data_IF_477841548620
#
_entry.id   IF_477841548620
#
_cell.length_a   1.000
_cell.length_b   1.000
_cell.length_c   1.000
_cell.angle_alpha   90.00
_cell.angle_beta   90.00
_cell.angle_gamma   90.00
#
_symmetry.space_group_name_H-M   'P 1'
#
loop_
_entity.id
_entity.type
_entity.pdbx_description
1 polymer ?
#
# COMPACT_ATOMS: atom_id res chain seq x y z
N UNK A 1 32.42 -31.53 -36.88
CA UNK A 1 31.86 -31.30 -34.59
C UNK A 1 30.62 -30.08 -35.49
N UNK A 2 29.59 -30.41 -35.25
CA UNK A 2 28.39 -30.10 -35.43
C UNK A 2 28.22 -28.83 -34.33
N UNK A 3 27.24 -27.60 -34.71
CA UNK A 3 26.97 -26.56 -33.85
C UNK A 3 26.43 -26.40 -33.15
N UNK A 4 25.95 -27.83 -32.10
CA UNK A 4 25.40 -28.37 -31.65
C UNK A 4 25.97 -28.26 -30.11
N UNK A 5 27.93 -28.25 -29.98
CA UNK A 5 28.51 -28.95 -29.14
C UNK A 5 28.76 -26.90 -28.66
N UNK A 6 28.40 -25.98 -28.92
CA UNK A 6 29.12 -24.13 -28.87
C UNK A 6 28.11 -24.09 -27.72
N UNK A 7 28.59 -23.32 -26.67
CA UNK A 7 27.29 -22.38 -25.69
C UNK A 7 26.70 -21.65 -26.57
N UNK A 8 25.30 -21.66 -25.92
CA UNK A 8 24.03 -20.83 -26.26
C UNK A 8 24.48 -19.08 -26.33
N UNK A 9 25.14 -18.86 -25.58
CA UNK A 9 25.50 -17.07 -25.78
C UNK A 9 26.65 -17.08 -26.83
N UNK A 10 27.34 -18.07 -27.84
CA UNK A 10 27.93 -17.82 -28.28
C UNK A 10 27.44 -18.00 -30.11
N UNK A 11 26.09 -18.19 -30.06
CA UNK A 11 25.24 -18.56 -31.05
C UNK A 11 25.31 -17.07 -31.76
N UNK A 12 25.41 -17.53 -33.17
CA UNK A 12 24.88 -16.28 -33.98
C UNK A 12 23.81 -15.31 -33.89
N UNK A 13 22.78 -15.90 -33.60
CA UNK A 13 21.60 -15.21 -33.01
C UNK A 13 21.72 -14.91 -32.11
N UNK A 14 22.17 -14.98 -31.20
CA UNK A 14 22.28 -14.42 -29.70
C UNK A 14 23.03 -12.98 -30.09
N UNK A 15 24.31 -13.43 -30.75
CA UNK A 15 25.27 -12.30 -31.21
C UNK A 15 24.44 -11.14 -31.69
N UNK A 16 23.45 -11.74 -32.65
CA UNK A 16 22.69 -10.77 -33.47
C UNK A 16 21.41 -9.74 -32.92
N UNK A 17 20.95 -10.84 -31.55
CA UNK A 17 20.41 -10.12 -31.05
C UNK A 17 20.51 -8.99 -29.91
N UNK A 18 22.07 -8.75 -29.46
CA UNK A 18 22.72 -8.07 -29.01
C UNK A 18 23.13 -6.97 -29.18
N UNK A 19 22.98 -7.06 -30.77
CA UNK A 19 23.82 -5.82 -31.12
C UNK A 19 22.29 -5.35 -32.15
N UNK A 20 21.23 -5.64 -31.72
CA UNK A 20 19.93 -5.05 -32.18
C UNK A 20 19.94 -3.74 -31.38
N UNK A 21 20.10 -3.10 -31.52
CA UNK A 21 20.06 -1.69 -30.91
C UNK A 21 18.29 -1.22 -30.96
N UNK A 22 17.72 -1.92 -30.34
CA UNK A 22 15.94 -1.83 -30.22
C UNK A 22 15.66 -1.47 -29.08
N UNK A 23 16.44 -1.28 -27.89
CA UNK A 23 16.05 -0.90 -26.66
C UNK A 23 14.88 0.40 -26.38
N UNK A 24 14.04 0.30 -25.55
CA UNK A 24 13.04 1.87 -25.71
C UNK A 24 14.12 2.76 -25.33
N UNK A 25 14.22 3.88 -25.71
CA UNK A 25 15.06 4.99 -25.55
C UNK A 25 14.45 5.53 -24.39
N UNK A 26 13.32 5.65 -23.73
CA UNK A 26 12.81 6.14 -22.82
C UNK A 26 13.12 5.02 -21.17
N UNK A 27 13.07 3.89 -21.35
CA UNK A 27 13.53 2.72 -20.48
C UNK A 27 15.04 2.86 -20.18
N UNK A 28 16.10 3.26 -21.20
CA UNK A 28 17.52 3.28 -20.87
C UNK A 28 17.84 4.48 -20.51
N UNK A 29 17.19 5.67 -20.98
CA UNK A 29 17.29 7.14 -20.09
C UNK A 29 16.35 7.36 -19.05
N UNK A 30 15.43 6.77 -18.47
CA UNK A 30 14.61 6.73 -17.22
C UNK A 30 13.58 7.42 -17.39
N UNK A 31 12.96 8.10 -18.44
CA UNK A 31 12.23 9.00 -19.01
C UNK A 31 12.16 10.17 -18.49
N UNK A 32 11.90 11.02 -18.98
CA UNK A 32 12.07 12.22 -18.57
C UNK A 32 10.75 12.27 -16.78
N UNK A 33 10.71 13.59 -16.52
CA UNK A 33 9.59 13.76 -15.67
C UNK A 33 8.07 13.98 -16.35
N UNK A 34 7.11 13.06 -16.17
CA UNK A 34 5.78 12.75 -16.86
C UNK A 34 5.22 12.65 -15.84
N UNK A 35 3.65 12.57 -16.51
CA UNK A 35 2.57 12.14 -14.99
C UNK A 35 2.50 10.66 -14.54
N UNK A 36 3.40 9.80 -14.61
CA UNK A 36 3.41 8.68 -14.03
C UNK A 36 4.59 8.73 -13.20
N UNK A 37 5.83 9.56 -13.67
CA UNK A 37 7.10 9.63 -13.40
C UNK A 37 7.32 11.21 -12.93
N UNK A 38 6.43 11.70 -11.41
CA UNK A 38 7.18 12.87 -11.12
C UNK A 38 8.23 13.05 -11.04
N UNK A 39 8.77 14.22 -10.96
CA UNK A 39 10.24 14.58 -10.43
C UNK A 39 9.61 15.59 -8.71
N UNK A 40 10.35 15.07 -8.03
CA UNK A 40 9.96 15.88 -6.98
C UNK A 40 11.58 16.91 -6.50
N UNK A 41 10.41 17.70 -5.76
CA UNK A 41 11.66 18.82 -5.49
C UNK A 41 12.12 18.57 -4.49
N UNK A 42 14.19 18.83 -4.29
CA UNK A 42 14.49 19.07 -3.05
C UNK A 42 14.55 19.66 -2.17
N UNK A 43 14.77 19.42 -0.79
CA UNK A 43 14.59 20.42 0.45
C UNK A 43 15.08 21.62 -0.12
N UNK A 44 14.41 22.69 0.09
CA UNK A 44 14.53 24.09 -0.20
C UNK A 44 14.67 24.16 -1.39
N UNK A 45 14.18 23.27 -2.45
CA UNK A 45 13.64 24.05 -3.81
C UNK A 45 12.71 24.83 -4.16
N UNK A 46 12.52 25.92 -4.56
CA UNK A 46 11.19 26.25 -5.08
C UNK A 46 11.10 26.35 -6.74
N UNK A 47 10.15 24.98 -6.98
CA UNK A 47 9.78 24.83 -8.59
C UNK A 47 8.99 25.60 -9.31
N UNK A 48 8.60 26.67 -9.57
CA UNK A 48 8.04 27.55 -10.10
C UNK A 48 6.14 27.25 -10.56
N UNK A 49 5.13 27.83 -9.58
CA UNK A 49 4.11 26.86 -9.14
C UNK A 49 2.98 27.63 -9.79
N UNK A 50 3.10 28.07 -10.99
CA UNK A 50 2.00 28.97 -12.09
C UNK A 50 1.51 27.61 -12.72
N UNK A 51 1.94 26.64 -12.62
CA UNK A 51 0.88 25.61 -13.52
C UNK A 51 -0.32 25.26 -11.96
N UNK A 52 -1.44 25.38 -12.38
CA UNK A 52 -2.83 25.11 -11.44
C UNK A 52 -2.56 23.88 -10.79
N UNK A 53 -1.79 23.99 -9.21
CA UNK A 53 -1.87 22.52 -8.73
C UNK A 53 -3.18 22.24 -8.29
N UNK A 54 -4.58 23.28 -8.29
CA UNK A 54 -5.46 23.17 -7.82
C UNK A 54 -6.23 22.24 -7.88
N UNK A 55 -6.30 21.27 -9.08
CA UNK A 55 -6.41 19.82 -9.08
C UNK A 55 -5.60 18.77 -8.61
N UNK A 56 -4.13 19.24 -7.91
CA UNK A 56 -3.32 18.29 -7.22
C UNK A 56 -3.31 18.24 -5.87
N UNK A 57 -3.18 19.24 -5.10
CA UNK A 57 -3.71 19.59 -3.89
C UNK A 57 -4.62 19.85 -3.41
N UNK A 58 -5.67 18.65 -3.82
CA UNK A 58 -7.10 18.64 -3.13
C UNK A 58 -6.23 17.19 -2.21
N UNK A 59 -6.11 17.60 -0.97
CA UNK A 59 -5.27 16.32 -0.18
C UNK A 59 -6.84 15.58 -0.01
N UNK A 60 -6.85 14.24 -0.61
CA UNK A 60 -8.06 13.83 -0.47
C UNK A 60 -8.45 12.86 0.74
N UNK A 61 -7.61 13.24 1.63
CA UNK A 61 -7.82 13.37 3.45
C UNK A 61 -8.36 14.37 3.74
N UNK A 62 -8.39 15.23 2.91
CA UNK A 62 -8.94 16.90 3.88
C UNK A 62 -10.07 16.87 3.89
N UNK A 63 -11.15 15.86 4.03
CA UNK A 63 -12.49 15.52 4.72
C UNK A 63 -12.81 15.84 6.17
N UNK A 64 -11.49 16.06 6.61
CA UNK A 64 -11.31 16.28 8.31
C UNK A 64 -11.10 17.21 8.62
N UNK A 65 -11.15 18.40 8.27
CA UNK A 65 -10.33 20.03 8.64
C UNK A 65 -11.56 20.71 8.69
N UNK A 66 -12.28 20.66 9.91
CA UNK A 66 -13.32 21.43 10.46
C UNK A 66 -12.40 23.14 10.67
N UNK A 67 -12.57 24.11 9.69
CA UNK A 67 -12.35 25.76 10.34
C UNK A 67 -11.08 26.33 11.07
N UNK A 68 -10.45 25.30 12.06
CA UNK A 68 -8.94 25.65 12.60
C UNK A 68 -7.80 25.43 12.28
N UNK A 69 -7.24 25.37 11.67
CA UNK A 69 -6.06 24.95 11.13
C UNK A 69 -4.95 25.33 12.46
N UNK A 70 -4.65 24.32 13.46
CA UNK A 70 -3.84 24.76 14.36
C UNK A 70 -3.24 23.07 14.75
N UNK A 71 -1.98 23.08 14.13
CA UNK A 71 -1.46 21.40 14.10
C UNK A 71 -1.13 21.29 15.20
N UNK A 72 -1.14 20.93 16.06
CA UNK A 72 -1.15 20.48 17.64
C UNK A 72 -1.79 19.03 17.59
N UNK A 73 -1.35 17.88 17.33
CA UNK A 73 -1.61 16.55 17.72
C UNK A 73 -2.16 16.00 18.83
N UNK A 74 -3.46 16.64 18.97
CA UNK A 74 -4.68 15.85 19.34
C UNK A 74 -4.90 14.56 18.47
N UNK A 75 -4.53 13.50 18.91
CA UNK A 75 -5.22 12.57 17.99
C UNK A 75 -6.63 12.83 18.04
N UNK A 76 -7.19 12.99 16.72
CA UNK A 76 -9.32 13.31 17.07
C UNK A 76 -9.18 11.71 17.72
N UNK A 77 -10.60 12.16 18.28
CA UNK A 77 -10.92 11.31 18.84
C UNK A 77 -11.71 9.89 17.99
N UNK A 78 -11.35 10.35 16.90
CA UNK A 78 -11.39 9.34 15.27
C UNK A 78 -10.57 8.79 14.94
N UNK A 79 -9.81 8.23 15.58
CA UNK A 79 -8.61 7.65 15.32
C UNK A 79 -9.48 6.25 14.95
N UNK A 80 -9.73 5.67 13.68
CA UNK A 80 -10.06 4.45 13.80
C UNK A 80 -8.77 3.61 13.99
N UNK A 81 -8.78 2.83 14.81
CA UNK A 81 -7.84 1.43 14.94
C UNK A 81 -9.01 0.13 14.33
N UNK A 82 -9.55 -0.18 13.94
CA UNK A 82 -10.24 -1.15 13.06
C UNK A 82 -10.97 -1.74 14.40
N UNK A 83 -10.41 -1.68 15.71
CA UNK A 83 -11.35 -2.57 16.24
C UNK A 83 -12.30 -2.30 17.09
N UNK A 84 -12.54 -0.62 16.81
CA UNK A 84 -14.15 0.02 17.21
C UNK A 84 -15.53 -0.40 16.02
N UNK A 85 -15.44 -1.38 14.99
CA UNK A 85 -16.32 -1.94 14.01
C UNK A 85 -16.89 -3.27 15.13
N UNK A 86 -18.03 -3.40 14.98
CA UNK A 86 -18.87 -4.55 15.64
C UNK A 86 -17.80 -6.03 15.30
N UNK A 87 -17.56 -6.47 16.31
CA UNK A 87 -17.28 -7.74 15.73
C UNK A 87 -18.20 -8.92 16.58
N UNK A 88 -18.15 -9.77 15.13
CA UNK A 88 -19.23 -10.67 15.46
C UNK A 88 -18.37 -11.81 15.95
N UNK A 89 -18.96 -12.91 16.46
CA UNK A 89 -18.58 -14.26 17.24
C UNK A 89 -17.42 -15.07 16.51
N UNK A 90 -17.82 -15.49 15.13
CA UNK A 90 -16.69 -15.71 14.04
C UNK A 90 -15.26 -14.67 13.51
N UNK A 91 -15.46 -13.66 13.92
CA UNK A 91 -14.37 -12.79 13.65
C UNK A 91 -13.53 -13.00 14.76
N UNK A 92 -14.10 -13.61 15.93
CA UNK A 92 -13.08 -13.61 17.15
C UNK A 92 -12.18 -14.97 17.57
N UNK A 93 -13.59 -15.38 16.61
CA UNK A 93 -13.17 -17.55 16.63
C UNK A 93 -11.53 -17.45 15.30
N UNK A 94 -11.87 -16.76 14.25
CA UNK A 94 -10.82 -16.49 12.99
C UNK A 94 -9.34 -15.69 13.51
N UNK A 95 -9.19 -14.53 14.52
CA UNK A 95 -8.57 -14.05 15.03
C UNK A 95 -7.68 -15.48 15.94
N UNK A 96 -8.51 -15.98 17.02
CA UNK A 96 -7.79 -16.64 17.51
C UNK A 96 -7.16 -18.02 16.61
N UNK A 97 -7.30 -18.23 15.04
CA UNK A 97 -6.79 -19.35 14.60
C UNK A 97 -7.27 -20.54 14.99
N UNK A 98 -9.19 -20.36 15.56
CA UNK A 98 -9.66 -21.69 15.54
C UNK A 98 -10.78 -21.96 14.49
N UNK A 99 -11.12 -22.99 14.62
CA UNK A 99 -11.61 -23.90 13.81
C UNK A 99 -13.59 -23.46 14.43
N UNK A 100 -14.27 -22.70 12.80
CA UNK A 100 -15.48 -22.55 12.88
C UNK A 100 -16.66 -23.69 13.23
N UNK A 101 -16.10 -24.04 14.81
CA UNK A 101 -17.44 -25.32 14.88
C UNK A 101 -18.32 -24.91 16.41
N UNK A 102 -19.85 -24.98 16.26
CA UNK A 102 -20.47 -24.59 16.85
C UNK A 102 -20.14 -24.12 18.30
N UNK A 103 -19.13 -24.60 18.68
CA UNK A 103 -18.69 -24.80 20.28
C UNK A 103 -17.68 -23.71 20.51
N UNK A 104 -17.23 -23.57 19.76
CA UNK A 104 -15.92 -22.21 19.37
C UNK A 104 -16.80 -20.93 19.25
N UNK A 105 -17.69 -20.58 18.67
CA UNK A 105 -19.17 -20.09 18.17
C UNK A 105 -19.67 -19.05 19.78
N UNK A 106 -19.99 -20.41 20.23
CA UNK A 106 -20.69 -20.02 21.38
C UNK A 106 -20.10 -18.99 22.95
N UNK A 107 -18.72 -20.12 22.62
CA UNK A 107 -17.86 -19.73 23.79
C UNK A 107 -17.11 -17.90 23.17
N UNK A 108 -17.07 -17.80 22.04
CA UNK A 108 -17.18 -16.59 21.56
C UNK A 108 -17.71 -15.33 21.87
N UNK A 109 -19.24 -15.94 21.31
CA UNK A 109 -20.67 -14.82 21.72
C UNK A 109 -20.68 -15.00 23.01
N UNK A 110 -20.52 -15.68 24.47
CA UNK A 110 -20.58 -15.45 25.29
C UNK A 110 -19.59 -14.29 26.06
N UNK A 111 -17.97 -14.59 25.59
CA UNK A 111 -16.78 -13.74 25.91
C UNK A 111 -17.32 -12.45 25.20
N UNK A 112 -18.16 -12.01 23.80
CA UNK A 112 -18.28 -10.73 23.59
C UNK A 112 -18.97 -10.49 24.41
N UNK A 113 -20.68 -10.94 25.07
CA UNK A 113 -21.44 -10.50 25.39
C UNK A 113 -21.12 -9.64 27.13
N UNK A 114 -20.12 -10.74 27.65
CA UNK A 114 -19.18 -10.45 28.92
C UNK A 114 -18.38 -9.66 28.84
N UNK A 115 -17.38 -9.14 27.71
CA UNK A 115 -16.59 -8.48 27.87
C UNK A 115 -16.28 -7.55 27.19
N UNK A 116 -16.65 -7.69 26.28
CA UNK A 116 -17.22 -6.38 24.75
C UNK A 116 -15.82 -6.44 24.32
N UNK A 117 -15.62 -4.88 24.34
CA UNK A 117 -14.06 -4.99 23.65
C UNK A 117 -12.89 -5.03 23.91
N UNK A 118 -12.98 -5.67 25.29
CA UNK A 118 -11.75 -6.27 26.07
C UNK A 118 -11.74 -7.17 25.35
N UNK A 119 -12.47 -8.41 24.71
CA UNK A 119 -12.19 -8.93 24.28
C UNK A 119 -11.25 -9.49 22.78
N UNK A 120 -11.91 -8.45 22.34
CA UNK A 120 -11.03 -8.35 20.75
C UNK A 120 -10.12 -7.45 20.94
N UNK A 121 -9.60 -6.70 22.05
CA UNK A 121 -8.31 -5.92 22.41
C UNK A 121 -7.09 -6.76 23.15
N UNK A 122 -7.57 -7.74 23.70
CA UNK A 122 -6.66 -9.05 24.13
C UNK A 122 -6.52 -10.17 22.93
N UNK A 123 -7.12 -9.98 21.90
CA UNK A 123 -7.22 -11.30 20.55
C UNK A 123 -6.10 -10.89 19.69
N UNK A 124 -6.66 -9.39 19.14
CA UNK A 124 -5.58 -8.57 18.13
C UNK A 124 -5.14 -7.53 18.95
N UNK A 125 -3.82 -7.56 19.08
CA UNK A 125 -2.78 -6.69 19.84
C UNK A 125 -2.30 -5.30 18.51
#
# INVERSE_FOLDING_TARGET
MTDRDRPLEERPEVAAAVDDDSGVPELMTGGGADRDTPAFAGPGERIDLDAPTEDVIADPYAAGTGATGTGTGAAPADIRTGAEQPWDPEDLVMARGQDLTPENIERARRELAETGRAAIEKTVP
#
